data_IF_876417237470
#
_entry.id   IF_876417237470
#
_cell.length_a   1.000
_cell.length_b   1.000
_cell.length_c   1.000
_cell.angle_alpha   90.00
_cell.angle_beta   90.00
_cell.angle_gamma   90.00
#
_symmetry.space_group_name_H-M   'P 1'
#
loop_
_entity.id
_entity.type
_entity.pdbx_description
1 polymer ?
#
# COMPACT_ATOMS: atom_id res chain seq x y z
N UNK A 1 24.01 -16.35 4.17
CA UNK A 1 24.15 -15.87 5.64
C UNK A 1 24.51 -14.72 6.02
N UNK A 2 25.31 -13.98 5.61
CA UNK A 2 25.46 -12.64 5.85
C UNK A 2 24.10 -11.76 5.97
N UNK A 3 23.13 -11.84 4.87
CA UNK A 3 22.03 -10.82 4.19
C UNK A 3 21.08 -11.38 5.02
N UNK A 4 20.74 -12.95 5.59
CA UNK A 4 19.71 -12.78 6.25
C UNK A 4 20.04 -12.12 7.77
N UNK A 5 21.38 -12.59 8.55
CA UNK A 5 21.93 -11.62 9.64
C UNK A 5 21.33 -10.42 9.49
N UNK A 6 21.72 -9.37 8.75
CA UNK A 6 22.08 -8.06 8.37
C UNK A 6 20.02 -7.65 8.27
N UNK A 7 18.83 -8.42 7.65
CA UNK A 7 18.20 -8.45 7.70
C UNK A 7 17.36 -8.57 9.02
N UNK A 8 17.66 -9.64 9.97
CA UNK A 8 17.40 -10.15 11.42
C UNK A 8 17.67 -9.30 11.91
N UNK A 9 18.67 -8.54 12.13
CA UNK A 9 19.17 -6.77 12.68
C UNK A 9 18.69 -5.80 12.60
N UNK A 10 18.16 -5.72 11.10
CA UNK A 10 17.24 -4.36 10.95
C UNK A 10 16.08 -4.78 11.65
N UNK A 11 15.50 -5.68 11.21
CA UNK A 11 14.18 -5.94 11.88
C UNK A 11 13.94 -5.95 13.43
N UNK A 12 15.23 -6.32 14.38
CA UNK A 12 15.14 -6.42 15.56
C UNK A 12 15.51 -5.35 16.14
N UNK A 13 15.97 -3.65 15.42
CA UNK A 13 16.05 -2.72 15.94
C UNK A 13 14.65 -2.03 15.38
N UNK A 14 13.96 -2.20 14.37
CA UNK A 14 12.98 -1.70 14.17
C UNK A 14 12.08 -1.74 15.07
N UNK A 15 11.67 -3.48 15.84
CA UNK A 15 10.75 -3.89 16.42
C UNK A 15 10.93 -3.21 18.17
N UNK A 16 12.40 -3.02 18.68
CA UNK A 16 12.88 -2.17 19.87
C UNK A 16 12.44 -0.87 19.23
N UNK A 17 12.23 -0.12 18.20
CA UNK A 17 11.83 1.56 18.40
C UNK A 17 10.73 1.61 18.69
N UNK A 18 9.75 0.16 17.98
CA UNK A 18 8.22 0.33 17.73
C UNK A 18 7.68 -0.03 19.42
N UNK A 19 8.15 -0.94 20.15
CA UNK A 19 7.97 -1.39 21.66
C UNK A 19 7.91 -0.13 22.47
N UNK A 20 9.23 0.52 22.24
CA UNK A 20 9.42 2.16 23.01
C UNK A 20 8.43 2.88 23.05
N UNK A 21 8.16 3.19 21.79
CA UNK A 21 6.49 3.86 21.12
C UNK A 21 5.43 3.59 21.90
N UNK A 22 5.15 2.05 21.92
CA UNK A 22 4.52 1.15 22.50
C UNK A 22 4.17 1.36 24.25
N UNK A 23 5.56 1.69 24.81
CA UNK A 23 5.46 1.46 26.52
C UNK A 23 5.60 3.20 26.79
N UNK A 24 5.68 4.35 26.24
CA UNK A 24 5.04 5.30 26.35
C UNK A 24 3.71 5.47 26.35
N UNK A 25 2.80 4.84 25.78
CA UNK A 25 1.18 4.87 25.94
C UNK A 25 0.70 3.59 26.47
N UNK A 26 1.38 2.92 27.12
CA UNK A 26 0.89 2.18 28.25
C UNK A 26 0.86 2.66 29.58
N UNK A 27 -0.28 2.59 30.21
CA UNK A 27 -0.17 3.42 31.81
C UNK A 27 0.70 2.77 32.85
N UNK A 28 0.83 1.17 32.54
CA UNK A 28 1.48 0.27 33.13
C UNK A 28 3.05 0.21 33.27
N UNK A 29 3.41 0.90 32.41
CA UNK A 29 5.11 1.07 31.61
C UNK A 29 5.77 1.77 33.07
N UNK A 30 6.69 1.69 33.52
CA UNK A 30 7.58 3.01 33.99
C UNK A 30 8.00 3.88 33.30
N UNK A 31 8.23 3.88 31.43
CA UNK A 31 8.32 5.15 30.78
C UNK A 31 6.95 5.63 30.05
N UNK A 32 5.93 5.72 31.04
CA UNK A 32 4.47 5.99 30.48
C UNK A 32 4.78 7.22 30.23
N UNK A 33 4.48 7.88 29.20
CA UNK A 33 4.49 9.72 28.91
C UNK A 33 3.13 9.43 28.07
N UNK A 34 2.33 10.12 28.08
CA UNK A 34 1.31 10.16 27.04
C UNK A 34 1.28 11.39 26.07
N UNK A 35 2.12 12.50 26.21
CA UNK A 35 2.26 13.38 26.00
C UNK A 35 3.32 13.47 24.33
N UNK A 36 4.36 12.41 25.14
CA UNK A 36 5.40 12.19 24.14
C UNK A 36 4.92 11.28 23.07
N UNK A 37 3.67 9.75 23.17
CA UNK A 37 3.05 9.11 22.32
C UNK A 37 2.43 10.07 21.68
N UNK A 38 1.59 11.34 22.31
CA UNK A 38 0.55 12.00 21.36
C UNK A 38 1.63 12.50 20.50
N UNK A 39 2.43 13.57 20.76
CA UNK A 39 3.98 14.23 19.56
C UNK A 39 4.16 13.47 18.47
N UNK A 40 4.61 11.77 18.89
CA UNK A 40 4.81 11.09 17.69
C UNK A 40 3.64 10.75 16.86
N UNK A 41 2.41 10.64 17.32
CA UNK A 41 1.02 10.38 16.28
C UNK A 41 0.91 11.73 15.73
N UNK A 42 1.23 12.64 16.22
CA UNK A 42 0.58 14.28 16.07
C UNK A 42 1.48 14.83 14.94
N UNK A 43 3.07 14.61 15.16
CA UNK A 43 3.71 14.78 14.37
C UNK A 43 3.88 14.22 12.81
N UNK A 44 3.42 12.23 12.78
CA UNK A 44 3.75 12.27 11.65
C UNK A 44 2.33 12.97 10.63
N UNK A 45 0.96 12.75 11.67
CA UNK A 45 0.14 13.53 10.89
C UNK A 45 -0.11 14.52 10.40
N UNK A 46 0.89 15.93 11.16
CA UNK A 46 1.59 16.86 10.65
C UNK A 46 2.20 17.01 9.20
N UNK A 47 3.24 15.53 9.11
CA UNK A 47 4.02 15.60 7.77
C UNK A 47 3.24 15.34 6.85
N UNK A 48 2.67 13.91 6.81
CA UNK A 48 2.11 13.51 5.89
C UNK A 48 0.99 14.98 5.11
N UNK A 49 -0.05 15.12 6.40
CA UNK A 49 -0.42 17.16 5.91
C UNK A 49 0.08 17.48 4.90
N UNK A 50 1.40 17.73 5.67
CA UNK A 50 2.28 18.63 4.32
C UNK A 50 2.60 18.28 3.50
N UNK A 51 2.96 16.92 3.24
CA UNK A 51 3.06 16.09 1.94
C UNK A 51 2.27 16.28 0.90
N UNK A 52 1.08 15.97 1.42
CA UNK A 52 -0.24 16.49 0.56
C UNK A 52 -0.63 17.27 -0.15
N UNK A 53 -0.33 18.64 0.95
CA UNK A 53 -0.42 20.18 0.58
C UNK A 53 0.92 20.65 -0.19
N UNK A 54 2.12 19.66 -0.78
CA UNK A 54 2.84 20.05 -1.61
C UNK A 54 3.22 19.27 -2.70
N UNK A 55 1.91 18.12 -2.47
CA UNK A 55 2.16 17.30 -4.08
C UNK A 55 0.93 18.16 -4.62
N UNK A 56 -0.42 18.53 -3.98
CA UNK A 56 -1.56 19.01 -5.03
C UNK A 56 -0.81 20.72 -5.27
N UNK A 57 0.19 21.31 -4.30
CA UNK A 57 0.97 22.39 -5.19
C UNK A 57 1.86 22.26 -6.31
N UNK A 58 2.34 21.47 -6.13
CA UNK A 58 2.97 20.47 -7.79
C UNK A 58 1.87 20.21 -8.67
N UNK A 59 0.27 20.03 -8.91
CA UNK A 59 -0.40 19.56 -9.38
C UNK A 59 -0.16 18.34 -9.49
N UNK A 60 -0.01 17.46 -8.63
CA UNK A 60 -0.27 16.12 -8.16
C UNK A 60 -1.85 15.82 -7.71
N UNK A 61 -2.43 14.65 -8.16
CA UNK A 61 -3.30 14.35 -7.66
C UNK A 61 -3.15 13.49 -6.45
N UNK A 62 -3.88 13.98 -5.09
CA UNK A 62 -3.70 12.97 -4.50
C UNK A 62 -5.11 12.05 -3.85
N UNK A 63 -4.81 10.77 -4.23
CA UNK A 63 -5.73 9.56 -4.55
C UNK A 63 -6.50 9.41 -3.10
N UNK A 64 -5.32 9.22 -2.38
CA UNK A 64 -5.94 8.63 -0.43
C UNK A 64 -4.60 8.57 0.06
N UNK A 65 -5.26 8.61 1.52
CA UNK A 65 -3.62 8.53 2.57
C UNK A 65 -4.25 7.68 3.33
N UNK A 66 -3.16 6.53 3.65
CA UNK A 66 -3.52 5.98 5.20
C UNK A 66 -2.40 5.87 6.21
N UNK A 67 -2.64 6.23 7.43
CA UNK A 67 -1.56 6.49 8.53
C UNK A 67 -0.63 7.36 8.17
N UNK A 68 0.37 6.91 7.75
CA UNK A 68 1.58 7.28 7.22
C UNK A 68 1.79 7.12 5.70
N UNK A 69 1.15 7.07 4.51
CA UNK A 69 1.39 6.98 3.29
C UNK A 69 0.39 7.67 2.45
N UNK A 70 0.92 8.15 1.32
CA UNK A 70 -0.09 8.77 0.69
C UNK A 70 0.02 8.20 -0.83
N UNK A 71 -1.25 7.52 -1.26
CA UNK A 71 -1.00 7.29 -2.98
C UNK A 71 -1.40 9.11 -3.78
N UNK A 72 -0.47 9.02 -4.66
CA UNK A 72 -0.31 10.00 -5.38
C UNK A 72 -0.18 9.67 -7.14
N UNK A 73 -1.14 10.58 -7.80
CA UNK A 73 -1.18 9.91 -9.44
C UNK A 73 0.35 10.66 -9.94
N UNK A 74 1.06 10.28 -9.99
CA UNK A 74 2.62 10.48 -11.13
C UNK A 74 2.76 9.55 -11.70
N UNK A 75 3.91 9.91 -12.74
CA UNK A 75 5.09 8.75 -13.20
C UNK A 75 6.22 8.14 -12.32
N UNK A 76 6.80 7.37 -12.38
CA UNK A 76 7.58 6.80 -11.74
C UNK A 76 8.76 7.83 -11.61
N UNK A 77 9.20 8.43 -12.28
CA UNK A 77 10.47 9.38 -12.48
C UNK A 77 9.83 10.36 -11.50
N UNK A 78 8.66 11.28 -11.55
CA UNK A 78 8.51 12.31 -10.92
C UNK A 78 8.13 11.35 -9.79
N UNK A 79 7.59 10.57 -9.21
CA UNK A 79 7.92 10.06 -7.87
C UNK A 79 9.18 10.20 -7.05
N UNK A 80 10.02 9.75 -8.28
CA UNK A 80 11.37 9.87 -7.46
C UNK A 80 12.13 11.27 -7.26
N UNK A 81 11.54 12.29 -7.84
CA UNK A 81 12.10 13.35 -8.07
C UNK A 81 11.60 14.12 -6.87
N UNK A 82 10.17 13.89 -6.92
CA UNK A 82 8.99 14.19 -5.68
C UNK A 82 9.68 14.00 -4.32
N UNK A 83 9.72 12.53 -3.93
CA UNK A 83 10.85 12.17 -2.85
C UNK A 83 11.75 13.20 -2.48
N UNK A 84 12.88 12.98 -3.52
CA UNK A 84 14.10 14.07 -3.15
C UNK A 84 13.23 15.63 -2.52
N UNK A 85 12.39 16.15 -3.51
CA UNK A 85 11.86 17.61 -3.21
C UNK A 85 11.14 17.92 -1.70
N UNK A 86 10.85 16.21 -1.26
CA UNK A 86 10.24 16.52 0.04
C UNK A 86 11.46 16.19 1.04
N UNK A 87 12.87 16.20 1.24
CA UNK A 87 13.60 15.55 1.94
C UNK A 87 14.15 17.44 2.57
N UNK A 88 14.20 18.16 1.31
CA UNK A 88 14.24 19.55 1.35
C UNK A 88 13.02 20.05 1.94
N UNK A 89 11.98 20.15 1.90
CA UNK A 89 11.25 20.79 2.38
C UNK A 89 10.60 20.27 3.97
N UNK A 90 10.81 19.09 3.80
CA UNK A 90 11.22 18.30 5.39
C UNK A 90 12.04 19.62 6.41
N UNK A 91 12.67 19.74 5.71
CA UNK A 91 14.38 20.31 6.64
C UNK A 91 13.79 22.27 7.05
N UNK A 92 13.44 22.42 5.85
CA UNK A 92 12.66 23.97 5.78
C UNK A 92 11.33 23.80 6.86
N UNK A 93 10.30 23.37 6.53
CA UNK A 93 9.52 23.24 8.01
C UNK A 93 9.69 23.11 8.91
N UNK A 94 10.82 22.50 9.56
CA UNK A 94 11.38 22.01 11.02
C UNK A 94 12.16 23.06 11.22
N UNK A 95 12.66 24.34 10.48
CA UNK A 95 13.23 25.18 11.08
C UNK A 95 13.09 26.08 12.21
N UNK A 96 11.72 26.30 12.15
CA UNK A 96 10.92 27.18 13.04
C UNK A 96 11.07 26.48 14.47
N UNK A 97 11.36 25.50 14.50
CA UNK A 97 11.32 24.54 16.00
C UNK A 97 12.29 24.57 16.88
N UNK A 98 13.66 25.27 16.11
CA UNK A 98 14.98 24.61 16.51
C UNK A 98 15.17 23.40 16.61
N UNK A 99 15.12 22.61 15.79
CA UNK A 99 15.05 21.16 15.55
C UNK A 99 16.54 20.40 15.67
N UNK A 100 17.37 20.20 16.38
CA UNK A 100 18.80 19.46 15.70
C UNK A 100 19.01 18.98 14.64
N UNK A 101 19.18 19.38 13.26
CA UNK A 101 19.29 19.02 12.18
C UNK A 101 20.51 17.90 12.16
N UNK A 102 21.40 17.33 12.64
CA UNK A 102 22.02 16.49 12.91
C UNK A 102 21.66 15.37 13.03
N UNK A 103 19.99 15.31 14.02
CA UNK A 103 19.46 14.24 14.66
C UNK A 103 18.11 13.81 13.89
N UNK A 104 17.78 15.17 12.56
CA UNK A 104 16.95 15.57 12.13
C UNK A 104 16.76 13.95 10.81
N UNK A 105 15.65 13.13 10.97
CA UNK A 105 16.13 11.92 10.31
C UNK A 105 14.50 11.66 9.59
N UNK A 106 13.72 12.29 9.49
CA UNK A 106 12.66 11.88 8.94
C UNK A 106 12.71 12.39 7.42
N UNK A 107 12.34 11.19 6.37
CA UNK A 107 12.48 11.14 4.94
C UNK A 107 11.13 10.68 4.63
N UNK A 108 10.97 10.75 3.56
CA UNK A 108 9.83 10.14 2.59
C UNK A 108 10.38 9.04 1.61
N UNK A 109 9.88 7.91 1.76
CA UNK A 109 10.21 6.59 1.14
C UNK A 109 9.54 6.33 -0.17
N UNK A 110 9.92 6.69 -1.25
CA UNK A 110 9.03 5.76 -2.44
C UNK A 110 9.20 3.95 -2.56
N UNK A 111 7.63 3.61 -2.49
CA UNK A 111 7.99 2.07 -1.59
C UNK A 111 7.22 1.40 -2.84
N UNK A 112 5.98 1.56 -3.29
CA UNK A 112 5.41 0.97 -4.08
C UNK A 112 4.82 2.18 -5.44
N UNK A 113 5.02 1.19 -6.78
CA UNK A 113 4.27 2.00 -7.48
C UNK A 113 3.50 0.78 -8.52
N UNK A 114 2.07 1.61 -8.29
CA UNK A 114 0.71 0.79 -9.04
C UNK A 114 0.82 1.24 -10.45
N UNK A 115 0.64 -0.09 -11.34
CA UNK A 115 0.19 0.15 -13.13
C UNK A 115 -1.27 0.82 -12.85
N UNK A 116 -2.16 -0.54 -11.86
CA UNK A 116 -3.35 -0.21 -11.75
C UNK A 116 -3.79 0.07 -10.34
N UNK A 117 -5.03 0.93 -9.10
CA UNK A 117 -5.15 0.48 -8.75
C UNK A 117 -6.88 0.77 -8.34
N UNK A 118 -7.05 0.16 -7.83
CA UNK A 118 -8.77 0.20 -7.20
C UNK A 118 -9.00 0.43 -5.75
N UNK A 119 -9.03 1.60 -5.53
CA UNK A 119 -9.50 2.20 -4.14
C UNK A 119 -11.08 1.39 -3.69
N UNK A 120 -11.47 1.06 -2.87
CA UNK A 120 -12.59 1.25 -2.83
C UNK A 120 -13.39 1.88 -1.34
N UNK A 121 -12.99 1.93 -0.67
CA UNK A 121 -12.58 2.86 0.77
C UNK A 121 -11.25 2.50 1.09
N UNK A 122 -11.24 3.81 2.59
CA UNK A 122 -10.38 3.76 3.67
C UNK A 122 -9.71 2.33 3.82
N UNK A 123 -8.22 1.71 3.92
CA UNK A 123 -7.65 0.30 4.17
C UNK A 123 -8.78 -0.53 3.08
N UNK A 124 -8.83 -0.20 2.19
CA UNK A 124 -9.92 -1.41 1.23
C UNK A 124 -9.35 -0.94 0.11
N UNK A 125 -8.94 -1.33 -0.75
CA UNK A 125 -7.98 -1.42 -1.93
C UNK A 125 -7.19 -2.69 -2.48
N UNK A 126 -7.01 -2.50 -4.04
CA UNK A 126 -6.29 -3.76 -4.28
C UNK A 126 -5.34 -2.79 -6.08
N UNK A 127 -4.34 -3.38 -5.52
CA UNK A 127 -2.80 -2.93 -6.93
C UNK A 127 -2.58 -3.51 -7.39
N UNK A 128 -2.08 -3.61 -8.74
CA UNK A 128 -1.04 -4.28 -8.81
C UNK A 128 -0.06 -3.84 -9.68
N UNK A 129 0.95 -3.92 -8.74
CA UNK A 129 2.31 -3.24 -8.33
C UNK A 129 3.30 -3.64 -9.13
N UNK A 130 4.00 -2.82 -10.14
CA UNK A 130 4.89 -3.09 -10.90
C UNK A 130 6.28 -3.13 -10.59
N UNK A 131 6.30 -2.06 -9.61
CA UNK A 131 7.67 -1.97 -8.48
C UNK A 131 7.08 -2.12 -6.90
N UNK A 132 8.53 -2.51 -6.19
CA UNK A 132 8.31 -2.49 -4.65
C UNK A 132 10.22 -1.83 -4.34
N UNK A 133 10.25 -1.07 -3.65
CA UNK A 133 11.72 -0.41 -3.30
C UNK A 133 12.46 -0.68 -4.12
N UNK A 134 11.97 -0.12 -5.63
CA UNK A 134 12.99 0.06 -6.81
C UNK A 134 13.57 -1.31 -7.49
N UNK A 135 12.40 -2.92 -6.95
CA UNK A 135 12.70 -3.75 -7.32
C UNK A 135 11.44 -3.84 -8.56
N UNK A 136 11.35 -4.37 -9.88
CA UNK A 136 10.31 -4.92 -10.39
C UNK A 136 9.79 -5.98 -9.78
N UNK A 137 8.23 -5.76 -9.89
CA UNK A 137 6.85 -6.73 -9.01
C UNK A 137 6.12 -6.56 -9.93
N UNK A 138 5.90 -8.37 -10.13
CA UNK A 138 4.97 -8.14 -11.04
C UNK A 138 3.30 -8.94 -9.81
N UNK A 139 3.04 -8.21 -9.00
CA UNK A 139 2.20 -8.74 -7.67
C UNK A 139 0.96 -7.83 -7.41
N UNK A 140 -0.34 -8.64 -7.55
CA UNK A 140 -1.44 -8.43 -7.04
C UNK A 140 -1.07 -8.08 -5.75
N UNK A 141 -1.15 -6.83 -5.37
CA UNK A 141 -1.24 -6.42 -3.59
C UNK A 141 -2.75 -6.17 -3.39
N UNK A 142 -3.18 -6.97 -1.97
CA UNK A 142 -5.03 -6.34 -1.89
C UNK A 142 -4.50 -5.96 -0.09
N UNK A 143 -5.68 -5.27 -0.01
CA UNK A 143 -5.34 -5.22 1.68
C UNK A 143 -7.06 -4.83 1.97
N UNK A 144 -7.49 -5.34 3.23
CA UNK A 144 -9.08 -5.08 3.76
C UNK A 144 -10.17 -5.99 2.76
N UNK A 145 -9.64 -6.44 1.58
CA UNK A 145 -10.74 -7.05 0.72
C UNK A 145 -11.05 -8.69 1.18
N UNK A 146 -12.44 -8.67 0.93
CA UNK A 146 -12.62 -10.57 1.66
C UNK A 146 -11.92 -11.34 0.79
N UNK A 147 -11.06 -11.69 -0.11
CA UNK A 147 -10.35 -12.25 -0.43
C UNK A 147 -9.12 -12.44 0.44
N UNK A 148 -9.30 -11.54 1.23
CA UNK A 148 -7.77 -11.81 2.22
C UNK A 148 -7.84 -12.48 3.41
N UNK A 149 -9.34 -13.00 3.78
CA UNK A 149 -10.25 -13.35 5.17
C UNK A 149 -10.37 -14.84 5.06
N UNK A 150 -9.64 -15.29 5.81
CA UNK A 150 -9.69 -16.39 6.64
C UNK A 150 -11.31 -17.26 6.06
N UNK A 151 -12.43 -16.70 6.35
CA UNK A 151 -13.70 -17.30 6.81
C UNK A 151 -13.90 -17.42 5.00
N UNK A 152 -14.00 -17.03 4.55
CA UNK A 152 -14.16 -16.91 2.43
C UNK A 152 -13.95 -18.43 2.29
N UNK A 153 -14.62 -19.02 1.24
CA UNK A 153 -14.56 -20.15 0.61
C UNK A 153 -13.24 -20.18 -0.11
N UNK A 154 -12.17 -20.75 -0.52
CA UNK A 154 -11.46 -21.06 -1.74
C UNK A 154 -11.66 -20.47 -2.68
N UNK A 155 -12.52 -21.08 -3.62
CA UNK A 155 -13.74 -20.89 -4.73
C UNK A 155 -13.72 -19.22 -4.40
N UNK A 156 -14.09 -18.39 -3.61
CA UNK A 156 -14.71 -16.94 -3.47
C UNK A 156 -13.66 -16.33 -3.84
N UNK A 157 -12.69 -16.51 -2.70
CA UNK A 157 -11.23 -16.12 -2.67
C UNK A 157 -10.61 -15.97 -3.97
N UNK A 158 -10.27 -16.99 -4.72
CA UNK A 158 -9.55 -16.97 -5.93
C UNK A 158 -10.85 -16.13 -7.08
N UNK A 159 -11.19 -16.41 -7.10
CA UNK A 159 -12.60 -15.87 -8.18
C UNK A 159 -12.40 -14.03 -7.89
N UNK A 160 -12.26 -13.59 -6.78
CA UNK A 160 -12.15 -11.95 -6.31
C UNK A 160 -10.91 -11.97 -6.74
N UNK A 161 -9.93 -12.69 -6.67
CA UNK A 161 -8.37 -12.64 -6.67
C UNK A 161 -8.14 -12.23 -8.49
N UNK A 162 -8.70 -13.48 -9.08
CA UNK A 162 -8.50 -13.24 -10.74
C UNK A 162 -9.14 -11.50 -10.99
N UNK A 163 -10.29 -11.63 -10.80
CA UNK A 163 -11.06 -10.27 -11.03
C UNK A 163 -10.63 -8.99 -10.82
N UNK A 164 -10.32 -9.11 -9.54
CA UNK A 164 -9.32 -7.65 -9.06
C UNK A 164 -8.53 -7.93 -9.95
N UNK A 165 -7.41 -8.78 -10.54
CA UNK A 165 -6.27 -8.88 -11.09
C UNK A 165 -7.12 -8.23 -12.20
N UNK A 166 -7.68 -8.68 -12.80
CA UNK A 166 -8.32 -8.00 -13.99
C UNK A 166 -8.75 -6.46 -14.25
N UNK A 167 -8.93 -6.21 -12.91
CA UNK A 167 -9.83 -4.68 -13.02
C UNK A 167 -8.31 -3.92 -12.81
N UNK A 168 -7.41 -4.64 -12.36
CA UNK A 168 -6.02 -3.59 -11.90
C UNK A 168 -4.41 -3.89 -12.70
N UNK A 169 -4.89 -5.04 -13.38
CA UNK A 169 -3.48 -5.47 -13.82
C UNK A 169 -2.86 -5.30 -15.24
N UNK A 170 -3.58 -5.04 -15.97
CA UNK A 170 -3.04 -5.40 -17.75
C UNK A 170 -3.14 -4.46 -18.74
N UNK A 171 -4.47 -3.60 -18.32
CA UNK A 171 -4.54 -3.29 -19.62
C UNK A 171 -3.99 -1.70 -19.72
N UNK A 172 -3.54 -1.69 -21.51
CA UNK A 172 -2.62 -0.48 -21.90
C UNK A 172 -4.12 0.80 -21.64
N UNK A 173 -5.00 0.36 -21.94
CA UNK A 173 -6.36 1.34 -22.11
C UNK A 173 -7.47 1.26 -21.22
N UNK A 174 -8.13 1.63 -20.84
CA UNK A 174 -9.58 2.24 -20.35
C UNK A 174 -10.88 0.90 -20.86
N UNK A 175 -10.22 1.35 -22.23
CA UNK A 175 -11.32 0.28 -23.02
C UNK A 175 -11.07 -1.15 -23.49
N UNK A 176 -9.49 -1.55 -23.19
CA UNK A 176 -9.12 -2.72 -23.15
C UNK A 176 -9.37 -3.44 -21.94
N UNK A 177 -9.18 -2.84 -20.73
CA UNK A 177 -9.57 -3.45 -19.48
C UNK A 177 -10.88 -3.66 -19.25
N UNK A 178 -11.84 -3.10 -19.69
CA UNK A 178 -13.34 -3.56 -19.76
C UNK A 178 -13.96 -4.39 -20.77
N UNK A 179 -12.82 -4.18 -21.74
CA UNK A 179 -13.01 -5.59 -22.98
C UNK A 179 -12.46 -7.06 -22.28
N UNK A 180 -11.39 -7.14 -21.92
CA UNK A 180 -10.86 -8.33 -20.99
C UNK A 180 -11.61 -8.63 -19.82
N UNK A 181 -12.73 -7.35 -18.97
CA UNK A 181 -13.18 -7.90 -17.60
C UNK A 181 -14.34 -8.53 -18.39
N UNK A 182 -14.81 -7.71 -19.44
CA UNK A 182 -16.23 -8.44 -20.19
C UNK A 182 -15.98 -9.43 -20.51
N UNK A 183 -14.72 -9.95 -21.16
CA UNK A 183 -14.39 -11.70 -21.64
C UNK A 183 -14.78 -12.76 -20.27
N UNK A 184 -14.27 -11.99 -19.57
CA UNK A 184 -13.36 -13.08 -17.99
C UNK A 184 -15.21 -13.36 -17.39
N UNK A 185 -15.96 -12.05 -17.34
CA UNK A 185 -17.04 -12.32 -16.80
C UNK A 185 -18.07 -13.57 -17.72
N UNK A 186 -18.06 -13.29 -19.19
CA UNK A 186 -18.89 -13.99 -20.03
C UNK A 186 -17.84 -15.81 -19.71
N UNK A 187 -17.09 -16.09 -19.70
CA UNK A 187 -16.29 -17.20 -19.31
C UNK A 187 -16.29 -17.70 -17.66
N UNK A 188 -16.17 -17.21 -16.70
CA UNK A 188 -17.16 -17.36 -15.43
C UNK A 188 -18.72 -17.94 -15.60
N UNK A 189 -19.68 -17.05 -16.37
CA UNK A 189 -20.96 -17.44 -16.38
C UNK A 189 -21.19 -18.94 -17.25
N UNK A 190 -20.22 -19.10 -18.33
CA UNK A 190 -20.75 -20.17 -18.63
C UNK A 190 -20.03 -21.32 -18.35
N UNK A 191 -19.02 -21.21 -17.24
CA UNK A 191 -18.61 -22.44 -16.42
C UNK A 191 -19.61 -22.48 -15.74
N UNK A 192 -20.12 -21.49 -14.60
CA UNK A 192 -21.45 -21.46 -13.39
C UNK A 192 -22.49 -22.65 -14.11
N UNK A 193 -22.98 -21.69 -15.75
CA UNK A 193 -24.52 -22.64 -16.22
C UNK A 193 -23.88 -24.11 -16.71
N UNK A 194 -22.52 -24.21 -17.11
CA UNK A 194 -22.23 -25.67 -16.91
C UNK A 194 -22.31 -26.32 -15.97
N UNK A 195 -22.38 -26.18 -14.70
CA UNK A 195 -22.22 -27.00 -13.60
C UNK A 195 -23.54 -27.20 -13.27
N UNK A 196 -24.49 -26.18 -13.54
CA UNK A 196 -25.93 -26.08 -12.91
C UNK A 196 -27.07 -26.85 -13.95
N UNK A 197 -26.29 -27.16 -15.28
CA UNK A 197 -26.82 -28.30 -16.36
C UNK A 197 -26.28 -29.98 -15.75
N UNK A 198 -25.35 -29.67 -14.69
CA UNK A 198 -24.56 -31.38 -14.54
C UNK A 198 -24.09 -31.67 -15.80
N UNK A 199 -23.36 -30.75 -16.07
CA UNK A 199 -21.65 -31.54 -16.94
C UNK A 199 -20.87 -31.60 -15.93
N UNK A 200 -19.67 -32.48 -16.35
CA UNK A 200 -18.77 -33.20 -15.30
C UNK A 200 -18.17 -31.66 -15.07
N UNK A 201 -17.61 -31.50 -13.72
CA UNK A 201 -16.69 -30.28 -13.34
C UNK A 201 -15.47 -30.68 -13.96
N UNK A 202 -15.02 -29.52 -14.72
CA UNK A 202 -13.54 -29.74 -14.75
C UNK A 202 -12.33 -29.81 -13.37
N UNK A 203 -11.38 -30.50 -12.98
CA UNK A 203 -10.91 -30.03 -11.69
C UNK A 203 -10.60 -28.68 -11.45
N UNK A 204 -10.94 -28.46 -10.41
CA UNK A 204 -10.36 -27.06 -9.36
C UNK A 204 -9.58 -26.37 -9.87
N UNK A 205 -8.39 -26.84 -10.21
CA UNK A 205 -7.00 -26.50 -10.92
C UNK A 205 -7.66 -25.98 -12.40
N UNK A 206 -7.90 -26.18 -12.95
CA UNK A 206 -8.54 -25.99 -14.64
C UNK A 206 -9.85 -25.08 -14.48
N UNK A 207 -10.57 -24.56 -13.04
CA UNK A 207 -11.00 -23.22 -13.12
C UNK A 207 -10.42 -22.01 -12.46
N UNK A 208 -9.53 -21.97 -12.32
CA UNK A 208 -8.83 -20.96 -11.48
C UNK A 208 -7.61 -20.38 -12.73
#
# INVERSE_FOLDING_TARGET
ERFLHMYRLSYSYKRIGLSFYGECGNETSRYFNPELAEAVTLGGQWFIKKTAELAERRGYRVLAGDTDSLFLKMTEAEAAAFVKECDGYYRELVKPFNVDMSRFMMELEYENYFRGLLIVKKKRYAGFMSMFKGNVSDVLEVKGLECMRSDGTEFARSFQRETLKFLTGAAASDAEAVADTAAYFARVDLTVRSRTAGAELPPVAEVI
#
